data_IF_168489014092
#
_entry.id   IF_168489014092
#
_cell.length_a   1.000
_cell.length_b   1.000
_cell.length_c   1.000
_cell.angle_alpha   90.00
_cell.angle_beta   90.00
_cell.angle_gamma   90.00
#
_symmetry.space_group_name_H-M   'P 1'
#
loop_
_entity.id
_entity.type
_entity.pdbx_description
1 polymer ?
#
# COMPACT_ATOMS: atom_id res chain seq x y z
N UNK A 1 -6.99 20.94 -62.32
CA UNK A 1 -6.33 20.07 -61.83
C UNK A 1 -6.21 19.87 -60.46
N UNK A 2 -6.96 19.07 -59.27
CA UNK A 2 -6.65 19.61 -58.60
C UNK A 2 -7.42 18.13 -57.63
N UNK A 3 -6.35 17.65 -57.60
CA UNK A 3 -6.71 15.71 -56.21
C UNK A 3 -5.77 14.94 -57.05
N UNK A 4 -4.06 15.50 -57.22
CA UNK A 4 -2.98 14.26 -56.43
C UNK A 4 -2.77 14.38 -54.56
N UNK A 5 -3.43 13.53 -53.72
CA UNK A 5 -2.66 13.40 -52.38
C UNK A 5 -0.92 13.70 -53.01
N UNK A 6 -0.18 14.48 -52.69
CA UNK A 6 0.95 14.96 -53.12
C UNK A 6 1.87 13.85 -52.08
N UNK A 7 1.01 13.11 -51.17
CA UNK A 7 2.01 12.71 -49.54
C UNK A 7 1.00 12.18 -48.79
N UNK A 8 1.34 11.45 -48.14
CA UNK A 8 0.08 10.19 -47.04
C UNK A 8 0.20 11.43 -46.13
N UNK A 9 1.19 12.44 -45.77
CA UNK A 9 0.97 13.21 -44.66
C UNK A 9 -0.32 14.55 -44.65
N UNK A 10 -0.85 14.82 -46.28
CA UNK A 10 -1.90 15.71 -46.37
C UNK A 10 -3.29 14.95 -46.52
N UNK A 11 -3.48 13.47 -46.62
CA UNK A 11 -4.79 12.72 -46.92
C UNK A 11 -4.73 12.82 -45.35
N UNK A 12 -6.25 13.37 -45.73
CA UNK A 12 -7.32 13.80 -44.53
C UNK A 12 -7.85 11.91 -44.76
N UNK A 13 -8.37 11.19 -45.88
CA UNK A 13 -8.58 9.74 -45.19
C UNK A 13 -8.01 8.81 -44.75
N UNK A 14 -6.10 9.12 -45.11
CA UNK A 14 -5.60 8.36 -43.99
C UNK A 14 -5.33 8.29 -42.83
N UNK A 15 -5.52 9.87 -42.17
CA UNK A 15 -5.20 10.12 -40.91
C UNK A 15 -6.34 9.71 -40.22
N UNK A 16 -8.05 9.98 -41.23
CA UNK A 16 -8.78 9.58 -40.40
C UNK A 16 -8.99 8.21 -39.81
N UNK A 17 -8.36 7.24 -40.75
CA UNK A 17 -8.14 5.48 -40.52
C UNK A 17 -7.75 5.51 -39.50
N UNK A 18 -6.10 5.81 -39.64
CA UNK A 18 -5.41 6.09 -38.78
C UNK A 18 -5.59 6.09 -37.27
N UNK A 19 -6.24 7.38 -37.28
CA UNK A 19 -6.31 7.56 -35.82
C UNK A 19 -8.03 6.91 -35.05
N UNK A 20 -8.79 5.83 -36.35
CA UNK A 20 -9.56 4.84 -36.08
C UNK A 20 -8.94 3.46 -35.24
N UNK A 21 -8.00 3.46 -36.25
CA UNK A 21 -7.50 2.40 -36.17
C UNK A 21 -6.18 2.30 -34.58
N UNK A 22 -5.51 3.52 -34.78
CA UNK A 22 -4.64 3.58 -32.71
C UNK A 22 -5.75 3.79 -32.27
N UNK A 23 -6.94 4.73 -31.87
CA UNK A 23 -7.89 4.70 -31.04
C UNK A 23 -8.49 3.17 -30.52
N UNK A 24 -8.89 2.67 -31.83
CA UNK A 24 -9.71 1.38 -31.52
C UNK A 24 -8.22 -0.03 -31.00
N UNK A 25 -7.15 -0.10 -31.43
CA UNK A 25 -6.11 -0.59 -30.92
C UNK A 25 -5.82 -0.60 -29.78
N UNK A 26 -5.31 0.52 -29.09
CA UNK A 26 -5.39 1.34 -27.70
C UNK A 26 -5.87 1.03 -26.97
N UNK A 27 -7.80 0.76 -26.90
CA UNK A 27 -9.07 0.61 -26.87
C UNK A 27 -8.92 -0.87 -26.17
N UNK A 28 -8.33 -1.82 -27.38
CA UNK A 28 -8.93 -2.89 -27.12
C UNK A 28 -7.38 -3.59 -25.61
N UNK A 29 -6.35 -2.91 -26.03
CA UNK A 29 -5.40 -3.32 -25.49
C UNK A 29 -5.36 -2.97 -23.64
N UNK A 30 -6.13 -1.49 -23.53
CA UNK A 30 -6.72 -0.41 -22.34
C UNK A 30 -7.21 -2.03 -21.65
N UNK A 31 -8.42 -2.15 -22.70
CA UNK A 31 -9.48 -3.48 -21.87
C UNK A 31 -9.00 -4.80 -21.41
N UNK A 32 -7.84 -5.15 -22.11
CA UNK A 32 -6.83 -6.54 -22.00
C UNK A 32 -6.12 -6.36 -21.09
N UNK A 33 -5.98 -5.38 -20.59
CA UNK A 33 -4.47 -4.79 -18.95
C UNK A 33 -5.80 -4.53 -18.13
N UNK A 34 -6.49 -4.13 -18.58
CA UNK A 34 -7.48 -3.99 -17.16
C UNK A 34 -8.01 -5.39 -16.69
N UNK A 35 -8.19 -6.16 -17.50
CA UNK A 35 -8.17 -7.88 -16.98
C UNK A 35 -7.62 -8.72 -16.26
N UNK A 36 -5.94 -7.96 -16.70
CA UNK A 36 -4.95 -8.57 -15.95
C UNK A 36 -4.70 -8.32 -15.14
N UNK A 37 -4.76 -6.78 -15.13
CA UNK A 37 -4.42 -5.88 -13.37
C UNK A 37 -5.62 -6.88 -12.49
N UNK A 38 -7.04 -6.62 -12.66
CA UNK A 38 -7.97 -7.37 -12.15
C UNK A 38 -7.48 -8.49 -11.40
N UNK A 39 -6.78 -9.47 -12.34
CA UNK A 39 -6.16 -11.01 -11.69
C UNK A 39 -4.61 -10.86 -10.56
N UNK A 40 -4.43 -9.79 -11.24
CA UNK A 40 -3.19 -9.10 -10.40
C UNK A 40 -3.53 -8.66 -8.60
N UNK A 41 -4.76 -7.56 -8.74
CA UNK A 41 -5.13 -7.05 -7.22
C UNK A 41 -6.13 -7.53 -6.64
N UNK A 42 -6.63 -8.78 -7.31
CA UNK A 42 -7.69 -9.32 -6.52
C UNK A 42 -7.28 -9.92 -5.42
N UNK A 43 -8.20 -9.51 -4.11
CA UNK A 43 -7.59 -9.98 -2.80
C UNK A 43 -7.47 -11.96 -2.73
N UNK A 44 -6.81 -12.28 -1.77
CA UNK A 44 -6.59 -13.86 -1.83
C UNK A 44 -7.98 -14.01 -0.96
N UNK A 45 -7.57 -15.27 -0.70
CA UNK A 45 -8.55 -16.29 0.17
C UNK A 45 -7.64 -16.59 1.36
N UNK A 46 -8.74 -16.73 2.60
CA UNK A 46 -7.90 -17.79 3.77
C UNK A 46 -7.39 -19.06 3.69
N UNK A 47 -7.60 -19.80 2.53
CA UNK A 47 -7.24 -21.21 1.93
C UNK A 47 -6.26 -20.72 1.65
N UNK A 48 -5.37 -19.45 0.69
CA UNK A 48 -3.92 -19.13 0.05
C UNK A 48 -2.87 -19.37 1.36
N UNK A 49 -3.79 -18.31 2.62
CA UNK A 49 -2.75 -18.02 3.34
C UNK A 49 -2.30 -19.36 4.06
N UNK A 50 -3.77 -20.12 4.79
CA UNK A 50 -3.00 -21.18 5.31
C UNK A 50 -2.42 -22.25 4.35
N UNK A 51 -2.78 -22.43 3.09
CA UNK A 51 -1.63 -23.32 1.66
C UNK A 51 -0.31 -22.48 1.54
N UNK A 52 0.17 -21.18 2.98
CA UNK A 52 0.73 -20.49 2.28
C UNK A 52 1.25 -20.33 1.26
N UNK A 53 0.22 -19.88 0.59
CA UNK A 53 0.16 -19.16 -1.08
C UNK A 53 0.10 -17.61 -0.72
N UNK A 54 0.96 -16.85 -1.14
CA UNK A 54 1.62 -15.39 -0.73
C UNK A 54 0.75 -15.00 -1.90
N UNK A 55 -0.36 -15.06 -2.40
CA UNK A 55 -1.17 -13.94 -3.94
C UNK A 55 -0.69 -12.03 -3.29
N UNK A 56 -0.78 -11.60 -4.43
CA UNK A 56 0.02 -10.11 -4.39
C UNK A 56 -0.84 -9.11 -3.53
N UNK A 57 -2.04 -9.22 -3.48
CA UNK A 57 -3.26 -8.78 -2.32
C UNK A 57 -3.63 -10.10 -1.55
N UNK A 58 -2.95 -10.06 -0.22
CA UNK A 58 -3.55 -11.13 0.79
C UNK A 58 -5.31 -10.96 0.90
N UNK A 59 -5.72 -12.11 1.74
CA UNK A 59 -6.76 -12.03 2.60
C UNK A 59 -6.98 -11.26 3.42
N UNK A 60 -8.02 -10.38 3.73
CA UNK A 60 -8.16 -10.07 4.72
C UNK A 60 -7.71 -10.14 6.22
N UNK A 61 -7.70 -11.64 6.48
CA UNK A 61 -7.42 -12.15 7.84
C UNK A 61 -5.79 -12.32 7.90
N UNK A 62 -5.04 -11.65 7.11
CA UNK A 62 -3.68 -11.21 7.32
C UNK A 62 -3.40 -10.62 8.24
N UNK A 63 -4.27 -9.62 9.18
CA UNK A 63 -4.23 -8.86 10.23
C UNK A 63 -4.04 -9.90 11.23
N UNK A 64 -4.34 -11.17 11.37
CA UNK A 64 -4.15 -11.84 12.32
C UNK A 64 -3.05 -12.62 12.47
N UNK A 65 -1.89 -12.07 11.30
CA UNK A 65 -0.61 -13.06 11.30
C UNK A 65 0.28 -11.81 11.73
N UNK A 66 1.45 -12.29 11.56
CA UNK A 66 2.52 -11.26 11.96
C UNK A 66 3.46 -10.80 10.23
N UNK A 67 3.56 -9.94 10.10
CA UNK A 67 3.84 -9.75 9.01
C UNK A 67 5.08 -8.99 8.86
N UNK A 68 6.06 -8.97 8.28
CA UNK A 68 7.77 -9.03 7.97
C UNK A 68 7.48 -8.48 6.13
N UNK A 69 8.65 -7.81 6.16
CA UNK A 69 9.67 -7.91 5.05
C UNK A 69 10.77 -7.74 4.67
N UNK A 70 11.11 -8.38 3.60
CA UNK A 70 12.74 -9.60 4.01
C UNK A 70 12.96 -9.31 2.61
N UNK A 71 14.12 -9.11 2.36
CA UNK A 71 15.08 -9.23 1.00
C UNK A 71 14.74 -10.80 0.73
N UNK A 72 14.45 -11.05 -0.57
CA UNK A 72 14.23 -12.12 -1.44
C UNK A 72 15.49 -11.99 -2.59
N UNK A 73 16.51 -13.17 -2.42
CA UNK A 73 17.35 -13.60 -3.60
C UNK A 73 16.68 -14.10 -4.70
N UNK A 74 15.70 -14.71 -4.42
CA UNK A 74 15.38 -15.10 -6.21
C UNK A 74 14.84 -13.62 -6.46
N UNK A 75 14.11 -12.76 -6.27
CA UNK A 75 13.36 -11.68 -6.39
C UNK A 75 14.59 -10.73 -6.94
N UNK A 76 15.46 -10.25 -6.11
CA UNK A 76 16.10 -9.09 -6.44
C UNK A 76 15.80 -8.18 -5.43
N UNK A 77 14.60 -8.33 -4.64
CA UNK A 77 13.93 -7.04 -4.12
C UNK A 77 13.73 -7.50 -2.87
N UNK A 78 12.79 -6.64 -1.83
CA UNK A 78 12.00 -6.99 -0.56
C UNK A 78 10.85 -7.74 -0.50
N UNK A 79 10.53 -8.26 -0.29
CA UNK A 79 9.29 -8.75 0.05
C UNK A 79 8.55 -9.12 0.77
N UNK A 80 6.93 -8.87 1.45
CA UNK A 80 6.80 -9.26 2.06
C UNK A 80 6.20 -11.09 2.68
N UNK A 81 6.64 -11.14 3.69
CA UNK A 81 6.51 -12.57 4.53
C UNK A 81 5.54 -12.57 5.40
N UNK A 82 4.70 -13.35 5.46
CA UNK A 82 3.34 -13.45 6.34
C UNK A 82 4.27 -14.44 7.19
N UNK A 83 3.82 -14.34 8.96
CA UNK A 83 4.59 -15.26 9.75
C UNK A 83 3.84 -15.95 10.72
N UNK A 84 3.87 -16.40 11.66
CA UNK A 84 2.85 -17.18 12.49
C UNK A 84 2.02 -16.26 12.76
N UNK A 85 0.71 -17.03 13.49
CA UNK A 85 -0.51 -16.43 14.02
C UNK A 85 0.13 -15.11 15.22
N UNK A 86 -0.56 -14.07 14.88
CA UNK A 86 -0.44 -12.79 16.14
C UNK A 86 -1.87 -12.21 16.30
N UNK A 87 -2.37 -12.21 17.56
CA UNK A 87 -3.69 -11.22 18.00
C UNK A 87 -3.50 -10.09 17.13
N UNK A 88 -4.67 -9.50 17.16
CA UNK A 88 -4.74 -7.76 16.80
C UNK A 88 -5.49 -7.19 17.59
N UNK A 89 -5.30 -6.21 18.43
CA UNK A 89 -6.41 -5.57 19.32
C UNK A 89 -6.74 -6.73 20.22
N UNK A 90 -5.76 -7.78 20.71
CA UNK A 90 -6.02 -8.75 21.66
C UNK A 90 -6.73 -9.93 21.31
N UNK A 91 -7.77 -10.11 19.86
CA UNK A 91 -8.16 -11.15 19.77
C UNK A 91 -7.71 -11.50 18.53
N UNK A 92 -8.08 -12.90 17.56
CA UNK A 92 -8.14 -13.06 16.28
C UNK A 92 -9.51 -12.79 15.66
N UNK A 93 -9.59 -12.53 14.68
CA UNK A 93 -10.46 -12.05 13.99
C UNK A 93 -11.01 -12.78 12.96
N UNK A 94 -12.62 -12.52 12.86
CA UNK A 94 -13.15 -13.69 11.52
C UNK A 94 -13.07 -13.15 10.44
N UNK A 95 -13.02 -14.14 9.23
CA UNK A 95 -13.30 -13.84 8.04
C UNK A 95 -13.58 -12.12 7.85
N UNK A 96 -14.68 -12.40 8.49
CA UNK A 96 -16.34 -11.28 8.04
C UNK A 96 -15.75 -10.27 9.18
N UNK A 97 -15.27 -10.23 9.90
CA UNK A 97 -15.17 -9.15 10.46
C UNK A 97 -13.42 -8.48 10.36
N UNK A 98 -13.04 -9.18 9.55
CA UNK A 98 -11.92 -8.53 9.61
C UNK A 98 -12.02 -7.85 7.96
N UNK A 99 -12.68 -8.68 7.64
CA UNK A 99 -13.37 -7.43 6.00
C UNK A 99 -14.04 -6.38 6.28
N UNK A 100 -14.58 -6.68 6.99
CA UNK A 100 -15.72 -5.16 8.14
C UNK A 100 -14.07 -4.26 8.25
N UNK A 101 -13.51 -4.50 9.21
CA UNK A 101 -12.63 -4.22 9.75
C UNK A 101 -11.73 -3.08 8.68
N UNK A 102 -11.04 -3.56 7.84
CA UNK A 102 -10.26 -3.15 6.63
C UNK A 102 -11.05 -2.48 5.48
N UNK A 103 -12.54 -2.49 5.51
CA UNK A 103 -13.55 -1.58 4.36
C UNK A 103 -13.88 -0.68 5.24
N UNK A 104 -13.77 -0.40 6.27
CA UNK A 104 -13.60 0.66 7.49
C UNK A 104 -12.57 1.66 7.52
N UNK A 105 -11.42 0.93 7.72
CA UNK A 105 -10.61 1.46 7.57
C UNK A 105 -10.15 2.08 6.21
N UNK A 106 -10.38 1.54 4.93
CA UNK A 106 -10.13 2.08 3.70
C UNK A 106 -11.08 3.22 3.53
N UNK A 107 -12.50 3.05 4.18
CA UNK A 107 -13.81 3.94 3.54
C UNK A 107 -12.61 5.37 4.82
N UNK A 108 -12.37 4.98 5.63
CA UNK A 108 -12.25 6.21 6.98
C UNK A 108 -10.47 6.47 6.24
N UNK A 109 -9.50 6.03 5.58
CA UNK A 109 -8.56 6.97 5.06
C UNK A 109 -8.70 7.83 3.75
N UNK A 110 -9.94 7.70 3.14
CA UNK A 110 -10.52 8.32 1.98
C UNK A 110 -11.38 9.60 2.91
N UNK A 111 -11.98 9.18 3.65
CA UNK A 111 -13.28 10.06 4.14
C UNK A 111 -12.60 11.48 4.70
N UNK A 112 -11.30 10.63 5.63
CA UNK A 112 -10.51 12.16 6.25
C UNK A 112 -9.15 12.10 5.01
N UNK A 113 -9.50 12.03 3.84
CA UNK A 113 -7.99 12.34 2.93
C UNK A 113 -6.64 12.31 2.78
N UNK A 114 -6.04 11.22 4.09
CA UNK A 114 -5.09 10.48 4.14
C UNK A 114 -4.08 10.76 2.80
N UNK A 115 -4.32 11.03 1.61
CA UNK A 115 -3.34 10.82 0.29
C UNK A 115 -3.12 12.14 -0.10
N UNK A 116 -3.90 12.89 0.80
CA UNK A 116 -3.47 14.88 0.51
C UNK A 116 -2.22 15.10 1.49
N UNK A 117 -1.62 14.12 2.54
CA UNK A 117 -0.49 14.15 2.84
C UNK A 117 0.04 13.00 2.79
N UNK A 118 -0.07 11.86 2.47
CA UNK A 118 0.57 10.90 2.91
C UNK A 118 0.63 10.16 0.81
N UNK A 119 1.38 9.12 0.41
CA UNK A 119 1.38 8.33 -0.86
C UNK A 119 0.84 7.10 0.31
N UNK A 120 -0.16 6.59 -0.52
CA UNK A 120 -0.28 4.99 -0.06
C UNK A 120 0.24 4.29 -1.48
N UNK A 121 0.60 3.53 -1.68
CA UNK A 121 1.43 2.41 -2.86
C UNK A 121 1.95 3.50 -3.85
N UNK A 122 2.66 4.67 -3.17
CA UNK A 122 3.24 5.76 -4.27
C UNK A 122 2.36 6.52 -4.69
N UNK A 123 0.95 6.34 -4.36
CA UNK A 123 -0.34 7.82 -4.66
C UNK A 123 -0.06 8.30 -3.75
N UNK A 124 -0.38 10.05 -3.84
CA UNK A 124 -0.95 10.62 -2.91
C UNK A 124 -0.07 12.00 -3.51
N UNK A 125 0.07 12.59 -1.91
CA UNK A 125 0.96 14.17 -1.93
C UNK A 125 2.20 13.26 -0.99
N UNK A 126 3.15 14.52 -1.25
CA UNK A 126 4.43 14.25 -0.49
C UNK A 126 4.83 15.00 0.97
N UNK A 127 3.60 15.65 1.36
CA UNK A 127 3.93 16.22 2.44
C UNK A 127 4.61 15.49 3.67
N UNK A 128 3.83 14.19 3.73
CA UNK A 128 4.11 13.29 5.43
C UNK A 128 4.43 11.85 4.24
N UNK A 129 5.04 10.99 5.28
CA UNK A 129 5.91 9.69 4.53
C UNK A 129 4.83 8.45 4.03
N UNK A 130 5.23 7.76 3.24
CA UNK A 130 4.30 7.23 2.50
C UNK A 130 3.54 6.00 3.37
N UNK A 131 2.16 5.73 3.57
CA UNK A 131 2.08 4.49 4.76
C UNK A 131 1.82 3.15 3.89
N UNK A 132 2.50 3.02 2.94
CA UNK A 132 2.20 1.37 2.54
C UNK A 132 3.07 0.40 3.00
N UNK A 133 4.00 0.57 3.73
CA UNK A 133 5.13 0.13 5.03
C UNK A 133 5.18 0.45 6.61
N UNK A 134 3.46 1.08 6.35
CA UNK A 134 3.91 2.37 7.75
C UNK A 134 3.78 1.61 9.49
N UNK A 135 2.89 0.02 8.94
CA UNK A 135 2.99 -0.84 10.40
C UNK A 135 4.25 -1.76 10.48
N UNK A 136 5.30 -1.48 9.52
CA UNK A 136 6.68 -2.34 9.96
C UNK A 136 7.42 -1.00 10.08
N UNK A 137 7.09 -0.06 10.41
CA UNK A 137 8.22 1.64 10.85
C UNK A 137 8.30 0.89 11.93
N UNK A 138 9.98 0.79 12.39
CA UNK A 138 10.39 0.86 13.57
C UNK A 138 10.19 1.67 14.80
N UNK A 139 9.42 2.85 14.52
CA UNK A 139 9.15 3.46 15.29
C UNK A 139 8.07 3.06 16.16
N UNK A 140 6.96 2.16 15.50
CA UNK A 140 6.33 1.40 16.80
C UNK A 140 6.68 0.52 17.01
N UNK A 141 7.64 -0.25 16.88
CA UNK A 141 8.29 -1.49 17.88
C UNK A 141 8.49 -1.07 19.03
N UNK A 142 8.09 -2.33 19.80
CA UNK A 142 8.38 -2.21 21.27
C UNK A 142 9.56 -1.42 21.98
N UNK A 143 10.42 -1.35 21.11
CA UNK A 143 11.77 -0.22 21.39
C UNK A 143 11.15 1.34 21.43
N UNK A 144 10.49 1.19 20.18
CA UNK A 144 10.40 1.86 19.40
C UNK A 144 9.94 3.47 20.21
N UNK A 145 10.24 5.34 19.68
CA UNK A 145 9.80 6.27 20.39
C UNK A 145 8.38 6.19 20.16
N UNK A 146 7.17 5.54 19.57
CA UNK A 146 6.01 5.78 19.40
C UNK A 146 5.26 5.04 20.49
N UNK A 147 5.93 3.98 20.95
CA UNK A 147 5.49 2.86 22.14
C UNK A 147 5.77 3.64 23.28
N UNK A 148 6.76 4.68 23.89
CA UNK A 148 7.55 5.17 24.82
C UNK A 148 5.94 6.26 25.02
N UNK A 149 5.83 7.05 23.83
CA UNK A 149 5.20 8.48 23.89
C UNK A 149 3.45 8.12 23.70
N UNK A 150 3.13 6.55 23.40
CA UNK A 150 1.32 7.17 23.39
C UNK A 150 1.51 5.90 25.08
N UNK A 151 2.54 5.38 25.56
CA UNK A 151 1.75 5.00 26.87
C UNK A 151 1.62 3.24 26.23
N UNK A 152 1.11 2.95 25.19
CA UNK A 152 0.08 1.23 24.97
C UNK A 152 1.04 0.87 24.83
N UNK A 153 0.88 -0.84 25.10
CA UNK A 153 1.84 -2.13 25.55
C UNK A 153 1.83 -2.61 23.64
N UNK A 154 0.83 -2.35 22.61
CA UNK A 154 0.94 -3.08 21.57
C UNK A 154 0.89 -1.93 20.36
N UNK A 155 1.44 -2.59 19.29
CA UNK A 155 1.60 -1.73 18.30
C UNK A 155 0.48 -1.20 17.66
N UNK A 156 -0.87 -2.05 17.52
CA UNK A 156 -2.05 -1.32 17.00
C UNK A 156 -2.66 -0.51 17.79
N UNK A 157 -2.60 -0.43 19.25
CA UNK A 157 -3.01 0.39 20.32
C UNK A 157 -2.51 1.99 20.48
N UNK A 158 -0.73 1.93 20.21
CA UNK A 158 -0.13 2.75 19.71
C UNK A 158 -0.68 3.74 18.43
N UNK A 159 -0.74 3.00 17.42
CA UNK A 159 -0.87 3.53 15.92
C UNK A 159 -2.45 4.31 15.92
N UNK A 160 -3.10 3.25 16.66
CA UNK A 160 -4.43 4.11 17.22
C UNK A 160 -4.65 5.35 18.16
N UNK A 161 -4.21 4.72 19.25
CA UNK A 161 -3.89 6.23 19.57
C UNK A 161 -3.46 7.79 19.28
N UNK A 162 -2.11 7.31 18.68
CA UNK A 162 -1.72 8.42 17.67
C UNK A 162 -2.49 8.86 16.83
N UNK A 163 -3.48 8.53 16.07
CA UNK A 163 -4.50 8.73 15.13
C UNK A 163 -5.26 9.17 15.83
N UNK A 164 -6.13 8.96 16.93
CA UNK A 164 -7.06 9.80 17.22
C UNK A 164 -6.52 11.17 18.32
N UNK A 165 -5.09 11.23 18.53
CA UNK A 165 -4.61 12.67 18.98
C UNK A 165 -3.12 12.87 18.52
N UNK A 166 -3.25 13.24 17.13
CA UNK A 166 -2.02 13.45 16.39
C UNK A 166 -1.14 14.50 16.81
N UNK A 167 -1.84 15.52 17.71
CA UNK A 167 -1.49 16.85 18.00
C UNK A 167 -0.77 16.93 19.21
N UNK A 168 -0.65 15.93 20.04
CA UNK A 168 -0.42 15.12 21.47
C UNK A 168 1.70 14.52 20.97
N UNK A 169 1.54 14.20 20.04
CA UNK A 169 2.96 13.24 19.68
C UNK A 169 3.49 14.11 18.38
N UNK A 170 4.17 14.96 18.57
CA UNK A 170 4.96 15.70 17.94
C UNK A 170 6.49 15.38 17.59
N UNK A 171 5.95 14.35 16.40
CA UNK A 171 7.33 13.38 16.28
C UNK A 171 8.16 14.42 15.10
N UNK A 172 7.86 15.20 14.02
CA UNK A 172 8.27 15.94 13.09
C UNK A 172 7.96 17.54 13.54
N UNK A 173 8.54 18.04 12.22
CA UNK A 173 8.38 19.27 11.91
C UNK A 173 7.01 19.45 10.98
N UNK A 174 6.47 18.71 10.81
CA UNK A 174 5.66 18.65 9.91
C UNK A 174 4.56 17.59 10.69
N UNK A 175 3.27 17.89 10.85
CA UNK A 175 2.79 17.89 11.71
C UNK A 175 1.34 17.39 11.34
N UNK A 176 0.82 16.04 11.42
CA UNK A 176 -0.52 15.41 11.75
C UNK A 176 -1.73 16.31 12.03
N UNK A 177 -2.35 16.72 11.02
CA UNK A 177 -3.57 17.78 11.88
C UNK A 177 -4.45 16.91 12.77
N UNK A 178 -5.35 17.26 13.50
CA UNK A 178 -6.27 16.26 13.83
C UNK A 178 -7.64 16.33 13.16
N UNK A 179 -7.70 15.08 12.08
CA UNK A 179 -8.82 15.04 11.99
C UNK A 179 -10.07 14.54 12.24
N UNK A 180 -10.26 14.42 13.46
CA UNK A 180 -11.52 13.69 14.50
C UNK A 180 -11.62 12.71 14.19
N UNK A 181 -10.82 11.53 14.11
CA UNK A 181 -10.75 10.01 13.75
C UNK A 181 -11.04 9.55 14.97
N UNK A 182 -12.15 8.91 15.14
CA UNK A 182 -12.94 8.27 15.97
C UNK A 182 -11.85 6.92 16.55
N UNK A 183 -12.24 6.28 17.73
CA UNK A 183 -11.63 4.65 18.31
C UNK A 183 -12.07 3.74 16.74
N UNK A 184 -13.16 3.73 16.61
CA UNK A 184 -13.47 2.35 15.39
C UNK A 184 -12.75 2.89 13.96
N UNK A 185 -12.85 4.15 13.99
CA UNK A 185 -12.08 5.08 13.02
C UNK A 185 -10.59 3.98 12.73
N UNK A 186 -10.31 4.49 13.29
CA UNK A 186 -8.78 3.88 14.15
C UNK A 186 -8.21 3.18 13.77
N UNK A 187 -9.25 2.24 14.83
CA UNK A 187 -8.99 0.94 14.75
C UNK A 187 -8.70 -0.20 13.24
N UNK A 188 -9.62 0.51 12.37
CA UNK A 188 -10.13 0.42 11.00
C UNK A 188 -9.01 0.66 10.51
N UNK A 189 -8.44 1.89 10.58
CA UNK A 189 -7.38 2.45 9.72
C UNK A 189 -5.86 1.49 10.24
N UNK A 190 -5.50 1.25 11.29
CA UNK A 190 -4.55 0.60 11.74
C UNK A 190 -4.36 -1.11 10.90
N UNK A 191 -5.96 -1.24 11.07
CA UNK A 191 -6.18 -3.06 9.85
C UNK A 191 -5.99 -2.93 9.03
N UNK A 192 -6.28 -1.60 8.31
CA UNK A 192 -6.35 -1.45 6.80
C UNK A 192 -4.78 -1.27 6.29
N UNK A 193 -3.86 -0.30 7.33
CA UNK A 193 -2.34 -0.04 7.55
C UNK A 193 -1.51 -1.61 7.56
N UNK A 194 -1.57 -2.16 8.54
CA UNK A 194 -1.31 -3.82 8.59
C UNK A 194 -1.63 -4.39 7.56
N UNK A 195 -2.63 -4.65 6.55
CA UNK A 195 -3.17 -5.15 5.33
C UNK A 195 -2.16 -4.50 4.12
N UNK A 196 -2.43 -3.39 4.36
CA UNK A 196 -1.45 -2.76 2.99
C UNK A 196 0.03 -3.33 3.18
N UNK A 197 0.83 -2.98 4.19
CA UNK A 197 1.94 -3.77 4.52
C UNK A 197 2.11 -4.83 4.43
N UNK A 198 1.12 -5.49 4.33
CA UNK A 198 1.22 -7.43 3.59
C UNK A 198 1.51 -7.44 2.12
N UNK A 199 0.76 -6.47 1.32
CA UNK A 199 0.83 -6.60 0.15
C UNK A 199 2.12 -6.54 -0.72
N UNK A 200 2.44 -7.20 -1.72
CA UNK A 200 3.14 -7.42 -2.50
C UNK A 200 3.50 -6.65 -3.70
N UNK A 201 4.13 -5.75 -3.57
CA UNK A 201 4.47 -4.21 -4.47
C UNK A 201 5.64 -4.49 -5.36
N UNK A 202 6.05 -5.19 -5.36
CA UNK A 202 7.32 -5.67 -5.94
C UNK A 202 8.34 -4.90 -5.70
N UNK A 203 8.82 -5.06 -4.58
CA UNK A 203 9.76 -4.19 -4.03
C UNK A 203 9.49 -2.50 -3.55
N UNK A 204 8.36 -2.34 -3.37
CA UNK A 204 7.95 -0.88 -3.34
C UNK A 204 7.76 -0.72 -1.82
N UNK A 205 7.64 0.53 -0.74
CA UNK A 205 9.42 1.14 -1.12
C UNK A 205 10.31 0.45 -1.45
N UNK A 206 11.27 0.96 -2.27
CA UNK A 206 12.80 0.28 -2.43
C UNK A 206 13.37 0.49 -1.24
N UNK A 207 14.66 -0.32 -0.78
CA UNK A 207 15.59 -0.19 0.75
C UNK A 207 14.61 0.25 2.15
N UNK A 208 13.55 -0.16 1.73
CA UNK A 208 12.70 -0.36 3.24
C UNK A 208 13.66 -0.32 4.46
N UNK A 209 13.86 -1.84 4.50
CA UNK A 209 14.40 -2.37 5.45
C UNK A 209 15.92 -1.55 6.16
N UNK A 210 16.69 -1.13 4.97
CA UNK A 210 18.01 -0.52 4.51
C UNK A 210 18.27 0.22 6.37
N UNK A 211 19.11 0.01 6.84
CA UNK A 211 19.84 1.08 8.16
C UNK A 211 20.60 1.98 7.49
N UNK A 212 20.52 3.45 8.06
CA UNK A 212 21.19 4.61 7.42
C UNK A 212 22.93 4.27 7.00
N UNK A 213 23.09 3.25 7.99
CA UNK A 213 25.01 2.64 7.23
C UNK A 213 25.00 2.06 6.68
N UNK A 214 23.78 1.23 6.01
CA UNK A 214 23.80 0.37 5.00
C UNK A 214 23.60 1.15 3.70
N UNK A 215 22.78 2.38 3.45
CA UNK A 215 22.95 3.33 2.82
C UNK A 215 24.42 4.23 2.09
N UNK A 216 25.11 4.17 3.48
CA UNK A 216 25.77 5.53 3.43
C UNK A 216 27.61 4.01 2.93
N UNK A 217 27.47 2.31 3.36
CA UNK A 217 27.93 1.98 2.53
C UNK A 217 28.18 1.54 1.15
N UNK A 218 27.02 1.61 0.64
CA UNK A 218 26.78 1.57 -0.89
C UNK A 218 26.41 0.04 -1.24
N UNK A 219 25.46 -0.57 -1.30
CA UNK A 219 24.92 -1.72 -1.98
C UNK A 219 25.38 -1.94 -3.13
N UNK A 220 26.47 -2.97 -3.25
CA UNK A 220 26.46 -3.86 -4.83
C UNK A 220 25.27 -4.56 -5.55
N UNK A 221 24.29 -4.36 -5.12
CA UNK A 221 23.07 -4.73 -5.06
C UNK A 221 22.44 -3.84 -6.10
N UNK A 222 22.43 -2.28 -6.14
CA UNK A 222 21.90 -1.55 -7.24
C UNK A 222 22.05 -1.79 -8.80
N UNK A 223 20.82 -3.44 -9.33
CA UNK A 223 20.56 -3.05 -10.20
C UNK A 223 19.26 -2.84 -10.05
#
# INVERSE_FOLDING_TARGET
MANENLSVWTSIPFWRRSAAWVTGFASILLIWLTFDTVGQITMGTDADLKNGVTKRVPAPTVINYHIDYKMSAKRGHEVPVIGEKEPFFGKEWSAKDAKDLLHLGKLTSQAKNCMDCHTLLGNGAYYAPDLTKAWLDPAWSKSGPMMAMTGKSTREEAMAEFLQHPSQYPTHARMMPNLGITADEAKGLVAFLKHMSSIDTNGFPRNFSKTVDQFKTGGTNAH
#
